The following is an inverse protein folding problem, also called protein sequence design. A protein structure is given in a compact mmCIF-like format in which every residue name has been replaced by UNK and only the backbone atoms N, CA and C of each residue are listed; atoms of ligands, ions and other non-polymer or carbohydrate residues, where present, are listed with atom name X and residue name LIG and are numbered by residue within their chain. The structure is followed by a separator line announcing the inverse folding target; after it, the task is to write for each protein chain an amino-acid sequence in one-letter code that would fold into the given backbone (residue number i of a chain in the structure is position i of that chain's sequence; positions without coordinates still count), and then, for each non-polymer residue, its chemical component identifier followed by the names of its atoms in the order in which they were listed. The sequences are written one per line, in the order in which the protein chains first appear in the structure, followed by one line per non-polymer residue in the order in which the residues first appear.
data_IF_199748476489
#
_entry.id   IF_199748476489
#
_cell.length_a   1.000
_cell.length_b   1.000
_cell.length_c   1.000
_cell.angle_alpha   90.00
_cell.angle_beta   90.00
_cell.angle_gamma   90.00
#
_symmetry.space_group_name_H-M   'P 1'
#
loop_
_entity.id
_entity.type
_entity.pdbx_description
1 polymer ?
#
# COMPACT_ATOMS: atom_id res chain seq x y z
N UNK A 1 15.03 -8.11 -20.97
CA UNK A 1 14.06 -8.84 -19.77
C UNK A 1 12.61 -8.40 -20.12
N UNK A 2 11.52 -9.71 -19.74
CA UNK A 2 10.14 -9.72 -19.84
C UNK A 2 9.50 -9.03 -18.64
N UNK A 3 8.49 -7.94 -19.30
CA UNK A 3 7.73 -7.51 -18.47
C UNK A 3 6.26 -7.52 -18.57
N UNK A 4 5.28 -7.33 -17.69
CA UNK A 4 3.75 -7.27 -17.99
C UNK A 4 3.10 -5.60 -18.10
N UNK A 5 2.89 -5.47 -19.02
CA UNK A 5 2.34 -4.16 -19.10
C UNK A 5 0.97 -3.83 -20.65
N UNK A 6 1.09 -2.66 -21.30
CA UNK A 6 0.28 -1.65 -21.73
C UNK A 6 0.17 -1.51 -22.80
N UNK A 7 0.29 -1.55 -23.84
CA UNK A 7 0.47 -0.90 -25.22
C UNK A 7 -0.44 0.61 -25.57
N UNK A 8 -1.86 -0.04 -25.03
CA UNK A 8 -2.98 0.82 -24.76
C UNK A 8 -3.46 0.86 -23.59
N UNK A 9 -4.82 1.96 -22.84
CA UNK A 9 -5.24 1.39 -21.77
C UNK A 9 -6.41 0.78 -22.03
N UNK A 10 -6.81 0.08 -20.68
CA UNK A 10 -8.15 -0.34 -21.39
C UNK A 10 -8.43 -1.67 -19.74
N UNK A 11 -8.97 -2.44 -19.71
CA UNK A 11 -9.30 -3.60 -18.94
C UNK A 11 -8.86 -4.38 -18.75
N UNK A 12 -8.80 -5.51 -17.61
CA UNK A 12 -7.60 -6.13 -17.63
C UNK A 12 -6.81 -7.01 -18.51
N UNK A 13 -7.86 -7.24 -20.06
CA UNK A 13 -7.35 -7.74 -20.97
C UNK A 13 -6.11 -7.12 -21.56
N UNK A 14 -5.88 -5.77 -21.79
CA UNK A 14 -4.76 -5.46 -22.24
C UNK A 14 -3.39 -5.49 -21.20
N UNK A 15 -3.47 -5.94 -20.68
CA UNK A 15 -1.83 -6.52 -19.84
C UNK A 15 -1.36 -7.85 -20.37
N UNK A 16 -0.31 -7.42 -21.13
CA UNK A 16 0.66 -8.54 -22.23
C UNK A 16 1.76 -8.47 -21.52
N UNK A 17 2.43 -9.81 -21.86
CA UNK A 17 3.84 -9.49 -21.71
C UNK A 17 4.64 -9.05 -22.93
N UNK A 18 5.85 -8.29 -22.63
CA UNK A 18 6.63 -7.45 -23.58
C UNK A 18 8.22 -7.77 -23.66
N UNK A 19 8.78 -7.59 -24.32
CA UNK A 19 10.22 -7.96 -24.22
C UNK A 19 11.04 -6.11 -24.21
N UNK A 20 11.62 -6.44 -23.33
CA UNK A 20 12.54 -4.79 -23.15
C UNK A 20 13.68 -5.51 -22.45
N UNK A 21 14.69 -4.24 -23.42
CA UNK A 21 16.29 -4.54 -22.44
C UNK A 21 15.79 -4.36 -21.16
N UNK A 22 17.06 -4.64 -20.61
CA UNK A 22 17.45 -5.05 -19.59
C UNK A 22 18.49 -3.62 -18.88
N UNK A 23 17.34 -3.54 -17.92
CA UNK A 23 17.99 -2.00 -16.97
C UNK A 23 19.03 -2.29 -16.43
N UNK A 24 19.93 -1.21 -16.24
CA UNK A 24 21.30 -1.24 -15.20
C UNK A 24 21.49 0.29 -14.15
N UNK A 25 21.97 -0.43 -13.34
CA UNK A 25 21.76 0.09 -12.11
C UNK A 25 22.91 1.61 -12.02
N UNK A 26 22.70 3.01 -11.97
CA UNK A 26 23.62 3.78 -12.07
C UNK A 26 23.82 3.83 -10.29
N UNK A 27 24.85 4.86 -9.74
CA UNK A 27 25.56 5.22 -8.57
C UNK A 27 24.38 5.32 -7.76
N UNK A 28 24.43 4.72 -6.49
CA UNK A 28 23.49 4.65 -5.67
C UNK A 28 22.49 3.81 -5.89
N UNK A 29 22.87 2.81 -6.76
CA UNK A 29 21.30 2.36 -7.13
C UNK A 29 21.33 0.50 -7.31
N UNK A 30 20.76 -0.39 -7.05
CA UNK A 30 20.92 -1.42 -7.35
C UNK A 30 20.07 -2.21 -8.60
N UNK A 31 20.09 -2.71 -9.21
CA UNK A 31 19.14 -3.99 -9.60
C UNK A 31 18.23 -5.49 -8.91
N UNK A 32 17.39 -5.24 -8.82
CA UNK A 32 16.66 -6.16 -8.52
C UNK A 32 16.13 -7.21 -9.26
N UNK A 33 16.48 -8.44 -9.02
CA UNK A 33 15.56 -9.39 -10.01
C UNK A 33 14.19 -9.80 -8.64
N UNK A 34 13.51 -9.41 -9.77
CA UNK A 34 11.76 -9.49 -9.10
C UNK A 34 11.69 -10.68 -8.98
N UNK A 35 11.39 -11.47 -7.98
CA UNK A 35 10.55 -12.63 -7.87
C UNK A 35 8.64 -12.88 -7.48
N UNK A 36 8.53 -11.50 -6.77
CA UNK A 36 7.31 -11.11 -6.67
C UNK A 36 6.62 -9.46 -6.82
N UNK A 37 5.86 -9.18 -6.88
CA UNK A 37 5.01 -8.04 -7.33
C UNK A 37 4.16 -7.99 -6.96
N UNK A 38 3.34 -7.17 -5.86
CA UNK A 38 1.84 -6.94 -5.29
C UNK A 38 1.02 -6.43 -6.11
N UNK A 39 -0.03 -6.67 -6.59
CA UNK A 39 -1.37 -6.26 -7.24
C UNK A 39 -2.34 -5.22 -6.62
N UNK A 40 -2.26 -3.63 -6.67
CA UNK A 40 -2.50 -2.65 -6.19
C UNK A 40 -3.99 -2.27 -7.19
N UNK A 41 -4.77 -1.36 -6.49
CA UNK A 41 -6.05 -0.61 -7.33
C UNK A 41 -5.02 0.78 -7.87
N UNK A 42 -4.19 0.95 -7.47
CA UNK A 42 -3.20 2.01 -8.13
C UNK A 42 -2.76 1.07 -9.77
N UNK A 43 -2.60 0.11 -9.74
CA UNK A 43 -2.27 -0.50 -11.14
C UNK A 43 -3.25 -0.75 -11.98
N UNK A 44 -4.45 -0.76 -11.44
CA UNK A 44 -6.22 -0.99 -12.23
C UNK A 44 -5.63 0.77 -12.79
N UNK A 45 -5.55 1.72 -11.97
CA UNK A 45 -5.85 3.05 -12.67
C UNK A 45 -4.94 3.54 -13.54
N UNK A 46 -3.66 3.20 -13.17
CA UNK A 46 -2.54 2.99 -14.42
C UNK A 46 -2.76 2.42 -15.72
N UNK A 47 -3.08 1.05 -15.66
CA UNK A 47 -3.63 0.05 -16.83
C UNK A 47 -4.64 1.33 -17.39
N UNK A 48 -6.56 1.23 -17.17
CA UNK A 48 -7.38 2.36 -17.27
C UNK A 48 -6.37 3.73 -18.27
N UNK A 49 -5.56 4.15 -17.68
CA UNK A 49 -5.31 5.53 -18.30
C UNK A 49 -5.47 6.40 -16.99
N UNK A 50 -5.67 6.24 -16.38
CA UNK A 50 -6.14 7.36 -14.96
C UNK A 50 -4.83 8.28 -14.17
N UNK A 51 -3.51 8.04 -15.42
CA UNK A 51 -2.44 8.10 -14.41
C UNK A 51 -1.45 9.39 -15.55
N UNK A 52 -0.97 10.24 -15.13
CA UNK A 52 -0.27 11.01 -15.92
C UNK A 52 0.76 10.49 -15.92
N UNK A 53 1.23 9.89 -17.57
CA UNK A 53 2.65 8.96 -17.62
C UNK A 53 3.34 10.00 -18.16
N UNK A 54 3.30 11.34 -18.61
CA UNK A 54 4.22 12.16 -19.75
C UNK A 54 4.29 11.86 -21.15
N UNK A 55 5.69 11.94 -21.44
CA UNK A 55 5.92 11.45 -22.74
C UNK A 55 6.61 10.18 -23.09
N UNK A 56 6.29 9.19 -22.29
CA UNK A 56 6.71 8.00 -21.74
C UNK A 56 5.91 7.24 -23.05
N UNK A 57 6.91 6.28 -23.40
CA UNK A 57 6.52 5.18 -24.36
C UNK A 57 6.11 3.95 -23.86
N UNK A 58 4.96 3.41 -24.82
CA UNK A 58 4.87 2.14 -24.29
C UNK A 58 5.77 0.84 -24.03
N UNK A 59 5.54 -0.10 -23.68
CA UNK A 59 4.27 -0.53 -22.68
C UNK A 59 5.08 0.01 -21.31
N UNK A 60 3.71 0.49 -20.88
CA UNK A 60 3.37 1.51 -19.27
C UNK A 60 3.75 -0.10 -18.65
N UNK A 61 4.19 -0.16 -17.26
CA UNK A 61 4.31 -1.25 -16.55
C UNK A 61 4.04 -0.94 -15.07
N UNK A 62 2.92 -1.06 -14.55
CA UNK A 62 2.13 -1.05 -13.56
C UNK A 62 3.40 -2.14 -12.69
N UNK A 63 2.91 -1.68 -11.09
CA UNK A 63 3.86 -2.28 -9.96
C UNK A 63 4.17 -1.26 -9.62
N UNK A 64 3.83 -1.13 -7.94
CA UNK A 64 4.52 -0.46 -7.21
C UNK A 64 5.15 -0.97 -5.95
N UNK A 65 4.68 -2.52 -5.82
CA UNK A 65 5.76 -3.30 -4.41
C UNK A 65 6.47 -4.34 -5.51
N UNK A 66 7.86 -4.45 -5.00
CA UNK A 66 8.50 -5.21 -5.44
C UNK A 66 8.88 -6.25 -4.61
N UNK A 67 9.27 -7.72 -4.11
CA UNK A 67 10.17 -8.55 -3.60
C UNK A 67 10.98 -9.27 -4.65
N UNK A 68 12.35 -9.41 -3.94
CA UNK A 68 13.68 -10.17 -4.72
C UNK A 68 14.78 -9.89 -4.74
N UNK A 69 15.63 -10.38 -5.04
CA UNK A 69 17.58 -10.82 -4.51
C UNK A 69 17.90 -9.44 -5.79
N UNK A 70 18.66 -8.86 -5.05
CA UNK A 70 19.51 -7.83 -5.51
C UNK A 70 20.53 -8.63 -6.66
N UNK A 71 20.58 -8.64 -7.90
CA UNK A 71 21.05 -9.28 -9.11
C UNK A 71 22.54 -8.02 -9.38
N UNK A 72 22.28 -6.79 -9.67
CA UNK A 72 23.64 -5.95 -9.83
C UNK A 72 23.16 -4.78 -8.91
N UNK A 73 24.96 -4.49 -8.62
CA UNK A 73 24.86 -3.05 -7.68
C UNK A 73 25.78 -1.88 -8.64
N UNK A 74 25.25 -0.87 -8.09
CA UNK A 74 25.98 0.16 -8.69
C UNK A 74 26.77 1.12 -7.74
N UNK A 75 27.94 1.77 -8.37
CA UNK A 75 28.95 2.01 -7.71
C UNK A 75 28.73 2.90 -6.23
N UNK A 76 29.40 2.63 -5.15
CA UNK A 76 28.48 3.39 -3.78
C UNK A 76 27.91 2.60 -3.23
N UNK A 77 26.70 1.97 -3.68
CA UNK A 77 25.64 1.29 -2.94
C UNK A 77 25.99 0.46 -2.01
N UNK A 78 25.43 0.48 -0.88
CA UNK A 78 25.43 -0.25 0.30
C UNK A 78 25.29 -2.24 0.26
N UNK A 79 24.72 -1.92 -0.80
CA UNK A 79 24.00 -3.86 -0.54
C UNK A 79 25.07 -4.36 -1.58
N UNK A 80 24.79 -5.80 -1.28
CA UNK A 80 25.13 -6.92 -2.42
C UNK A 80 24.72 -7.61 -3.31
N UNK A 81 25.20 -8.15 -4.14
CA UNK A 81 24.14 -9.29 -4.77
C UNK A 81 23.80 -10.54 -4.16
N UNK A 82 22.79 -11.06 -3.72
CA UNK A 82 22.15 -12.19 -3.40
C UNK A 82 21.60 -11.64 -2.19
N UNK A 83 21.81 -9.89 -1.95
CA UNK A 83 20.54 -9.67 -0.72
C UNK A 83 19.20 -9.74 -1.47
N UNK A 84 18.66 -10.25 -0.17
CA UNK A 84 17.09 -10.50 -0.20
C UNK A 84 16.45 -8.93 0.39
N UNK A 85 15.73 -8.36 -0.52
CA UNK A 85 15.05 -7.20 -0.39
C UNK A 85 13.76 -6.79 -1.14
N UNK A 86 12.85 -6.09 -0.74
CA UNK A 86 11.37 -5.53 -0.96
C UNK A 86 11.50 -3.93 -0.98
N UNK A 87 10.76 -3.20 -0.88
CA UNK A 87 10.94 -1.73 -1.78
C UNK A 87 9.77 -0.88 -3.13
N UNK A 88 9.51 0.09 -2.96
CA UNK A 88 8.75 0.71 -3.55
C UNK A 88 9.42 0.89 -5.16
N UNK A 89 8.08 0.49 -5.84
CA UNK A 89 8.67 0.85 -7.61
C UNK A 89 7.77 2.05 -7.82
N UNK A 90 8.78 2.68 -8.95
CA UNK A 90 7.69 3.96 -9.32
C UNK A 90 7.26 3.66 -10.94
N UNK A 91 5.99 3.48 -10.97
CA UNK A 91 5.72 2.98 -12.50
C UNK A 91 5.59 4.11 -13.81
N UNK A 92 5.46 5.15 -12.70
CA UNK A 92 5.67 6.92 -13.51
C UNK A 92 7.55 6.95 -13.63
N UNK A 93 8.75 6.14 -13.33
CA UNK A 93 9.92 6.23 -13.22
C UNK A 93 10.36 6.14 -14.24
N UNK A 94 11.70 6.36 -15.10
CA UNK A 94 12.14 5.61 -15.73
C UNK A 94 11.94 4.17 -16.24
N UNK A 95 12.60 3.20 -15.38
CA UNK A 95 12.01 2.33 -15.63
C UNK A 95 10.81 1.21 -15.41
N UNK A 96 9.74 1.88 -15.48
CA UNK A 96 8.24 1.45 -14.98
C UNK A 96 8.17 1.07 -13.64
N UNK A 97 7.04 0.00 -13.37
CA UNK A 97 6.74 -0.24 -12.11
C UNK A 97 7.30 -1.89 -11.91
N UNK A 98 6.70 -2.73 -11.00
CA UNK A 98 7.70 -3.79 -10.35
C UNK A 98 6.86 -4.87 -11.44
N UNK A 99 5.46 -4.79 -12.32
CA UNK A 99 5.65 -6.14 -13.03
C UNK A 99 7.07 -6.14 -14.23
N UNK A 100 7.56 -6.54 -13.71
CA UNK A 100 9.36 -7.08 -14.59
C UNK A 100 10.39 -7.62 -13.62
N UNK A 101 10.77 -8.73 -14.53
CA UNK A 101 11.92 -9.27 -14.22
C UNK A 101 13.10 -8.97 -13.39
N UNK A 102 13.68 -7.60 -14.26
CA UNK A 102 14.55 -6.82 -13.40
C UNK A 102 13.42 -5.32 -13.09
N UNK A 103 14.12 -4.64 -11.86
CA UNK A 103 13.75 -3.47 -11.40
C UNK A 103 14.76 -3.04 -11.17
N UNK A 104 15.60 -1.53 -11.32
CA UNK A 104 16.45 -0.69 -10.61
C UNK A 104 15.99 0.45 -9.53
N UNK A 105 16.25 0.22 -8.93
CA UNK A 105 15.55 0.80 -7.49
C UNK A 105 17.11 2.05 -6.74
N UNK A 106 16.87 2.64 -6.18
CA UNK A 106 18.09 3.65 -5.52
C UNK A 106 17.56 2.73 -3.65
N UNK A 107 19.01 2.73 -3.47
CA UNK A 107 20.02 1.97 -2.34
C UNK A 107 19.16 2.57 -1.01
N UNK A 108 18.36 3.66 -0.94
CA UNK A 108 17.37 4.14 0.17
C UNK A 108 15.75 4.42 -0.44
N UNK A 109 15.28 3.27 -1.04
CA UNK A 109 14.21 3.08 -1.73
C UNK A 109 13.56 1.39 -0.94
N UNK A 110 14.79 0.93 -0.39
CA UNK A 110 14.56 -0.64 -0.52
C UNK A 110 14.91 -0.71 0.89
N UNK A 111 14.44 -2.30 1.23
CA UNK A 111 14.73 -2.50 3.55
C UNK A 111 14.95 -4.14 2.53
N UNK A 112 15.64 -4.85 3.68
CA UNK A 112 15.17 -6.28 3.73
C UNK A 112 14.01 -6.72 4.03
N UNK A 113 13.74 -7.99 3.10
CA UNK A 113 12.38 -8.48 3.78
C UNK A 113 12.62 -9.38 4.98
N UNK A 114 11.02 -9.64 5.80
CA UNK A 114 11.24 -9.73 7.07
C UNK A 114 11.66 -10.96 7.16
N UNK A 115 12.16 -11.54 8.14
CA UNK A 115 12.72 -12.98 8.68
C UNK A 115 11.56 -13.82 8.37
N UNK A 116 11.98 -14.86 8.14
CA UNK A 116 10.84 -16.24 7.97
C UNK A 116 10.10 -16.10 6.45
N UNK A 117 9.92 -14.95 6.05
CA UNK A 117 9.29 -14.39 5.00
C UNK A 117 9.60 -15.19 3.54
N UNK A 118 8.63 -15.48 3.06
CA UNK A 118 9.30 -15.70 1.51
C UNK A 118 8.87 -14.67 0.47
N UNK A 119 9.06 -13.91 -0.67
CA UNK A 119 9.26 -12.98 -1.36
C UNK A 119 7.80 -12.54 -1.71
N UNK A 120 6.76 -13.62 -1.71
CA UNK A 120 5.32 -13.24 -2.18
C UNK A 120 4.73 -12.39 -1.49
N UNK A 121 5.40 -12.79 0.30
CA UNK A 121 4.44 -12.73 1.40
C UNK A 121 5.28 -11.11 1.46
N UNK A 122 6.65 -10.77 1.38
CA UNK A 122 7.15 -9.82 1.80
C UNK A 122 7.15 -8.43 0.68
N UNK A 123 6.81 -9.18 -0.53
CA UNK A 123 5.55 -8.09 -1.36
C UNK A 123 4.42 -7.34 -1.04
N UNK A 124 4.34 -7.99 0.15
CA UNK A 124 2.24 -7.29 0.16
C UNK A 124 2.50 -6.23 0.84
N UNK A 125 3.97 -5.97 2.00
CA UNK A 125 4.05 -4.44 2.57
C UNK A 125 4.58 -3.42 2.23
N UNK A 126 5.64 -2.82 1.25
CA UNK A 126 5.97 -1.73 1.29
C UNK A 126 5.33 -0.80 1.12
N UNK A 127 4.04 -0.15 -0.15
CA UNK A 127 3.06 0.24 -0.13
C UNK A 127 2.42 0.54 0.66
N UNK A 128 1.53 -0.21 1.34
CA UNK A 128 1.28 -0.03 1.99
C UNK A 128 1.31 -0.01 3.57
N UNK A 129 2.46 -0.73 4.07
CA UNK A 129 3.02 -0.32 5.20
C UNK A 129 3.44 1.06 5.22
N UNK A 130 4.07 1.70 4.53
CA UNK A 130 4.58 3.27 3.91
C UNK A 130 3.21 4.08 4.06
N UNK A 131 2.01 3.58 3.31
CA UNK A 131 1.01 4.65 3.30
C UNK A 131 0.44 4.48 4.70
N UNK A 132 0.52 3.88 5.74
CA UNK A 132 -0.15 3.43 6.99
C UNK A 132 0.48 4.29 8.01
N UNK A 133 2.41 4.53 7.91
CA UNK A 133 3.06 4.94 9.02
C UNK A 133 2.29 6.29 8.78
N UNK A 134 2.98 6.98 6.98
CA UNK A 134 2.59 8.57 6.47
C UNK A 134 1.16 8.77 6.99
N UNK A 135 0.53 7.91 7.01
CA UNK A 135 -1.33 8.22 7.55
C UNK A 135 -1.06 8.93 8.75
N UNK A 136 -0.35 7.83 9.88
CA UNK A 136 -0.35 7.97 11.20
C UNK A 136 0.53 8.87 11.78
N UNK A 137 1.73 9.26 10.82
CA UNK A 137 2.49 10.61 11.18
C UNK A 137 1.66 11.37 10.80
N UNK A 138 1.36 11.49 10.01
CA UNK A 138 0.94 13.25 9.94
C UNK A 138 -0.62 13.51 10.12
N UNK A 139 -1.54 12.34 11.32
CA UNK A 139 -2.02 12.99 12.18
C UNK A 139 -1.25 13.31 13.18
N UNK A 140 -0.43 12.57 13.77
CA UNK A 140 0.45 12.81 15.22
C UNK A 140 -0.21 12.62 16.31
N UNK A 141 -1.33 12.13 16.38
CA UNK A 141 -2.11 11.72 17.53
C UNK A 141 -0.99 10.77 18.77
N UNK A 142 -1.31 11.12 20.24
CA UNK A 142 -0.97 10.80 20.95
C UNK A 142 -1.54 9.47 21.87
N UNK A 143 -1.06 8.74 22.77
CA UNK A 143 -1.13 7.81 23.43
C UNK A 143 -2.61 7.72 23.70
N UNK A 144 -3.37 6.82 23.79
CA UNK A 144 -5.13 6.94 24.29
C UNK A 144 -5.93 7.96 23.88
N UNK A 145 -5.64 8.74 22.66
CA UNK A 145 -6.32 9.12 21.52
C UNK A 145 -7.18 8.39 20.88
N UNK A 146 -7.87 8.83 20.10
CA UNK A 146 -8.86 7.61 19.48
C UNK A 146 -8.63 8.00 17.77
N UNK A 147 -8.78 6.82 17.39
CA UNK A 147 -8.69 6.90 15.69
C UNK A 147 -9.75 6.45 15.36
N UNK A 148 -10.21 6.72 14.24
CA UNK A 148 -11.03 5.40 13.29
C UNK A 148 -10.48 4.77 11.96
N UNK A 149 -11.02 3.82 11.53
CA UNK A 149 -10.39 3.45 10.42
C UNK A 149 -11.43 3.03 9.58
N UNK A 150 -11.88 3.63 8.26
CA UNK A 150 -12.95 2.70 7.60
C UNK A 150 -11.98 1.98 6.47
N UNK A 151 -12.37 0.96 5.64
CA UNK A 151 -11.96 -0.18 5.36
C UNK A 151 -10.81 -1.60 5.89
N UNK A 152 -11.23 -1.01 6.80
CA UNK A 152 -10.40 -2.05 7.87
C UNK A 152 -9.80 -3.61 7.88
N UNK A 153 -10.76 -4.11 7.21
CA UNK A 153 -10.83 -5.60 6.44
C UNK A 153 -9.77 -5.50 5.57
N UNK A 154 -9.12 -4.64 4.52
CA UNK A 154 -8.20 -4.36 3.71
C UNK A 154 -7.26 -4.46 4.44
N UNK A 155 -5.66 -4.69 3.54
CA UNK A 155 -4.45 -4.39 3.51
C UNK A 155 -4.38 -3.49 4.52
N UNK A 156 -3.79 -2.11 3.70
CA UNK A 156 -4.22 -0.82 4.50
C UNK A 156 -4.53 -0.37 5.90
N UNK A 157 -5.94 -1.00 5.76
CA UNK A 157 -6.83 -0.38 6.99
C UNK A 157 -6.15 -1.51 8.13
N UNK A 158 -6.06 -2.72 7.74
CA UNK A 158 -5.49 -3.90 8.69
C UNK A 158 -4.22 -2.95 9.02
N UNK A 159 -2.92 -2.78 8.44
CA UNK A 159 -2.00 -2.43 8.66
C UNK A 159 -1.85 -0.89 9.44
N UNK A 160 -3.20 -0.44 9.41
CA UNK A 160 -3.19 0.90 10.46
C UNK A 160 -3.61 0.65 11.83
N UNK A 161 -4.45 -0.20 11.52
CA UNK A 161 -4.92 -0.66 12.99
C UNK A 161 -4.14 -1.17 14.13
N UNK A 162 -3.12 -2.28 13.25
CA UNK A 162 -2.51 -2.82 14.32
C UNK A 162 -1.04 -1.86 14.56
N UNK A 163 -0.75 -1.05 13.86
CA UNK A 163 0.10 0.01 13.91
C UNK A 163 -0.29 1.37 15.10
N UNK A 164 -1.45 1.77 15.29
CA UNK A 164 -2.12 2.29 16.07
C UNK A 164 -2.11 1.33 17.48
N UNK A 165 -2.28 0.18 17.17
CA UNK A 165 -2.71 -0.28 18.80
C UNK A 165 -1.45 -0.34 19.33
N UNK A 166 -0.40 -0.56 18.21
CA UNK A 166 1.20 -0.48 18.52
C UNK A 166 1.40 0.80 19.64
N UNK A 167 0.67 1.60 18.62
CA UNK A 167 1.49 3.54 19.61
C UNK A 167 0.27 3.80 20.50
N UNK A 168 -0.68 2.59 21.33
CA UNK A 168 -1.43 2.98 22.02
C UNK A 168 -2.41 3.63 21.97
N UNK A 169 -3.39 3.88 20.77
CA UNK A 169 -4.07 4.47 20.64
C UNK A 169 -5.24 3.81 20.69
N UNK A 170 -6.68 4.19 20.93
CA UNK A 170 -7.77 3.40 20.88
C UNK A 170 -8.68 3.78 19.88
N UNK A 171 -8.91 2.66 19.09
CA UNK A 171 -9.35 2.37 18.01
C UNK A 171 -10.21 1.69 17.39
N UNK A 172 -11.73 2.04 16.46
CA UNK A 172 -12.98 2.41 15.92
C UNK A 172 -12.60 1.96 14.31
N UNK A 173 -12.93 0.82 14.37
CA UNK A 173 -13.15 0.27 12.96
C UNK A 173 -14.24 -0.40 12.09
N UNK A 174 -14.46 0.04 11.20
CA UNK A 174 -15.42 -0.86 10.14
C UNK A 174 -15.55 -2.01 9.86
N UNK A 175 -16.17 -2.75 9.43
CA UNK A 175 -16.24 -4.21 9.14
C UNK A 175 -17.84 -4.63 8.53
N UNK A 176 -18.01 -5.32 7.91
CA UNK A 176 -18.86 -7.07 7.39
C UNK A 176 -19.02 -7.68 8.64
N UNK A 177 -20.36 -8.19 8.83
CA UNK A 177 -20.22 -9.08 9.26
C UNK A 177 -19.68 -10.61 9.11
N UNK A 178 -19.08 -10.75 7.78
CA UNK A 178 -17.83 -12.01 7.59
C UNK A 178 -16.48 -11.34 8.20
N UNK A 179 -16.05 -10.23 8.23
CA UNK A 179 -14.86 -9.27 8.39
C UNK A 179 -14.87 -9.09 9.92
N UNK A 180 -16.11 -9.38 10.77
CA UNK A 180 -15.53 -8.87 12.20
C UNK A 180 -14.72 -9.55 13.03
N UNK A 181 -14.35 -11.14 13.00
CA UNK A 181 -13.04 -11.82 13.26
C UNK A 181 -11.90 -10.95 13.02
N UNK A 182 -11.78 -10.97 11.90
CA UNK A 182 -10.55 -10.46 11.09
C UNK A 182 -9.65 -9.12 11.74
N UNK A 183 -11.45 -7.94 11.61
CA UNK A 183 -10.56 -6.77 12.10
C UNK A 183 -10.47 -6.52 13.57
N UNK A 184 -11.06 -7.38 14.69
CA UNK A 184 -10.83 -7.81 15.78
C UNK A 184 -9.68 -8.37 15.46
N UNK A 185 -9.12 -8.84 15.24
CA UNK A 185 -7.68 -9.76 15.33
C UNK A 185 -6.22 -8.77 15.07
N UNK A 186 -6.81 -7.60 14.44
CA UNK A 186 -5.93 -6.36 14.08
C UNK A 186 -5.92 -5.81 15.35
N UNK A 187 -7.07 -5.92 16.39
CA UNK A 187 -6.94 -5.37 17.84
C UNK A 187 -7.67 -3.78 17.95
N UNK A 188 -8.56 -3.76 17.22
CA UNK A 188 -9.56 -2.83 16.76
C UNK A 188 -10.41 -2.78 18.38
N UNK A 189 -10.42 -1.64 19.00
CA UNK A 189 -11.55 -1.85 20.41
C UNK A 189 -12.80 -1.60 20.22
N UNK A 190 -12.97 -1.33 19.02
CA UNK A 190 -14.47 -1.17 18.34
C UNK A 190 -14.86 -1.38 17.29
N UNK A 191 -16.15 -2.27 16.91
CA UNK A 191 -16.35 -2.46 15.60
C UNK A 191 -17.77 -2.22 15.15
N UNK A 192 -17.71 -1.13 14.16
CA UNK A 192 -18.78 -0.64 13.48
C UNK A 192 -19.49 -1.89 12.35
N UNK A 193 -20.33 -1.47 12.00
CA UNK A 193 -20.85 -2.14 10.48
C UNK A 193 -20.74 -0.94 9.40
N UNK A 194 -19.67 -1.51 8.58
CA UNK A 194 -19.56 -0.57 7.40
C UNK A 194 -21.01 0.45 6.21
N UNK A 195 -20.53 1.06 5.93
CA UNK A 195 -21.43 1.75 4.49
C UNK A 195 -21.52 3.45 4.71
N UNK A 196 -22.50 3.30 3.99
CA UNK A 196 -22.53 5.36 4.02
C UNK A 196 -22.63 6.31 5.27
N UNK A 197 -23.44 5.43 6.41
CA UNK A 197 -23.52 5.86 7.89
C UNK A 197 -22.65 5.86 8.84
N UNK A 198 -21.57 5.04 8.36
CA UNK A 198 -20.06 4.36 9.24
C UNK A 198 -20.08 5.90 10.34
N UNK A 199 -20.21 7.10 9.82
CA UNK A 199 -19.63 8.24 10.62
C UNK A 199 -20.54 8.62 11.70
N UNK A 200 -22.29 8.45 11.61
CA UNK A 200 -23.45 8.16 12.37
C UNK A 200 -22.83 7.07 13.30
N UNK A 201 -22.24 5.56 13.46
CA UNK A 201 -22.46 4.81 14.05
C UNK A 201 -20.75 4.95 15.08
N UNK A 202 -19.74 5.60 14.65
CA UNK A 202 -18.57 5.64 15.19
C UNK A 202 -19.04 7.24 15.71
N UNK A 203 -20.30 7.38 16.22
CA UNK A 203 -20.23 8.58 17.02
C UNK A 203 -21.60 8.08 18.21
N UNK A 204 -21.64 6.59 17.90
CA UNK A 204 -22.48 6.45 18.78
C UNK A 204 -21.31 5.88 20.28
N UNK A 205 -20.53 5.58 19.88
CA UNK A 205 -19.64 5.16 20.72
C UNK A 205 -18.50 6.48 21.08
N UNK A 206 -18.27 7.56 19.85
CA UNK A 206 -17.48 8.98 20.87
C UNK A 206 -18.68 10.32 19.77
N UNK A 207 -19.32 10.33 20.84
CA UNK A 207 -20.26 11.63 20.51
C UNK A 207 -20.22 12.95 20.07
N UNK A 208 -18.64 12.94 20.43
CA UNK A 208 -17.85 14.30 20.69
C UNK A 208 -17.36 13.97 18.97
N UNK A 209 -17.11 13.02 18.47
CA UNK A 209 -16.12 12.63 16.53
C UNK A 209 -14.69 12.22 17.97
N UNK A 210 -14.35 11.09 16.34
CA UNK A 210 -12.38 10.74 17.00
C UNK A 210 -11.77 11.99 16.81
N UNK A 211 -10.48 11.96 17.44
CA UNK A 211 -9.41 12.66 17.47
C UNK A 211 -9.04 12.54 15.78
N UNK A 212 -8.79 11.54 15.17
CA UNK A 212 -8.25 11.12 13.96
C UNK A 212 -9.22 10.11 12.79
N UNK A 213 -9.30 10.19 12.05
CA UNK A 213 -9.41 9.27 11.06
C UNK A 213 -8.92 8.88 9.63
N UNK A 214 -8.11 7.68 9.40
CA UNK A 214 -7.64 7.09 8.33
C UNK A 214 -8.71 6.58 7.62
N UNK A 215 -9.02 6.80 6.48
CA UNK A 215 -10.21 6.82 5.09
C UNK A 215 -9.43 6.15 4.18
N UNK A 216 -9.10 4.72 4.47
CA UNK A 216 -8.85 3.71 3.76
C UNK A 216 -9.89 2.82 2.32
N UNK A 217 -10.87 3.20 2.62
CA UNK A 217 -12.40 2.68 2.13
C UNK A 217 -12.36 3.99 0.82
N UNK A 218 -11.99 5.01 0.82
CA UNK A 218 -12.59 6.43 -0.05
C UNK A 218 -13.73 6.93 0.13
N UNK A 219 -14.45 6.38 1.24
CA UNK A 219 -15.52 7.07 1.78
C UNK A 219 -15.70 9.11 1.97
N UNK A 220 -14.73 9.46 1.61
CA UNK A 220 -14.34 10.45 2.11
C UNK A 220 -15.50 11.92 2.95
N UNK A 221 -16.61 12.84 2.30
CA UNK A 221 -17.24 13.71 2.69
C UNK A 221 -18.58 12.50 3.96
N UNK A 222 -18.57 11.26 2.94
CA UNK A 222 -19.55 10.39 4.26
C UNK A 222 -18.71 10.27 5.72
N UNK A 223 -17.60 10.16 5.49
CA UNK A 223 -16.24 9.26 6.50
C UNK A 223 -16.33 10.25 7.85
N UNK A 224 -16.27 12.20 6.96
CA UNK A 224 -15.41 12.83 7.56
C UNK A 224 -16.43 13.40 9.26
N UNK A 225 -17.52 13.45 9.19
CA UNK A 225 -18.42 13.23 9.65
C UNK A 225 -18.18 12.74 11.50
N UNK A 226 -17.28 11.49 10.94
CA UNK A 226 -17.05 11.07 12.41
C UNK A 226 -15.94 11.99 12.81
N UNK A 227 -14.81 12.72 12.65
CA UNK A 227 -14.43 12.94 12.94
C UNK A 227 -14.51 15.04 13.70
N UNK A 228 -14.02 14.91 15.53
CA UNK A 228 -14.23 15.90 15.92
C UNK A 228 -13.90 17.49 15.50
N UNK A 229 -14.06 18.68 15.75
CA UNK A 229 -13.87 19.89 15.49
C UNK A 229 -12.57 19.93 15.74
N UNK A 230 -11.78 20.27 14.61
CA UNK A 230 -10.00 20.46 15.08
C UNK A 230 -9.49 19.13 15.18
N UNK A 231 -10.24 18.03 14.55
CA UNK A 231 -8.95 16.69 14.50
C UNK A 231 -8.39 16.51 13.15
N UNK A 232 -8.10 15.47 13.01
CA UNK A 232 -7.18 14.96 11.75
C UNK A 232 -8.24 13.90 10.58
N UNK A 233 -7.88 14.59 9.28
CA UNK A 233 -8.80 13.38 8.58
C UNK A 233 -7.37 13.24 7.41
N UNK A 234 -6.83 11.82 7.42
CA UNK A 234 -6.26 11.29 6.49
C UNK A 234 -6.59 10.45 5.15
N UNK A 235 -6.75 10.90 4.26
CA UNK A 235 -7.11 10.70 2.74
C UNK A 235 -6.25 10.08 1.93
N UNK A 236 -6.43 8.80 0.87
CA UNK A 236 -5.56 8.28 0.40
C UNK A 236 -5.69 8.37 -1.00
N UNK A 237 -6.87 8.97 -1.61
CA UNK A 237 -7.03 9.73 -3.32
C UNK A 237 -7.21 11.30 -3.26
N UNK A 238 -6.99 11.77 -2.68
CA UNK A 238 -6.48 12.82 -2.95
C UNK A 238 -7.83 13.74 -2.53
N UNK A 239 -8.82 13.13 -1.73
CA UNK A 239 -9.72 14.10 -2.11
C UNK A 239 -9.70 15.80 -1.82
N UNK A 240 -10.63 16.30 -2.55
CA UNK A 240 -10.46 17.91 -2.44
C UNK A 240 -11.38 18.70 -1.44
N UNK A 241 -12.20 18.20 -1.12
CA UNK A 241 -13.13 18.53 -0.49
C UNK A 241 -12.88 19.64 0.88
N UNK A 242 -13.57 19.74 1.19
CA UNK A 242 -13.58 20.62 2.83
C UNK A 242 -14.47 20.02 3.79
N UNK A 243 -13.95 19.56 4.84
CA UNK A 243 -14.75 19.23 6.05
C UNK A 243 -15.49 19.81 6.76
N UNK A 244 -14.74 21.03 6.78
CA UNK A 244 -15.36 22.43 7.60
C UNK A 244 -14.78 22.10 9.24
N UNK A 245 -14.97 22.90 10.26
CA UNK A 245 -15.03 22.64 11.77
C UNK A 245 -13.88 22.37 12.49
N UNK A 246 -13.01 23.27 11.44
CA UNK A 246 -11.41 23.00 11.26
C UNK A 246 -10.73 21.97 11.27
N UNK A 247 -11.21 20.91 10.82
CA UNK A 247 -10.90 19.32 10.69
C UNK A 247 -9.45 19.93 9.80
N UNK A 248 -8.53 19.31 9.88
CA UNK A 248 -7.04 19.06 8.83
C UNK A 248 -7.19 18.26 8.29
N UNK A 249 -7.43 18.35 6.99
CA UNK A 249 -7.46 17.15 5.86
C UNK A 249 -5.48 16.75 5.63
N UNK A 250 -5.42 15.39 5.23
CA UNK A 250 -3.91 15.25 5.59
C UNK A 250 -3.89 14.28 4.00
N UNK A 251 -3.28 14.92 2.82
CA UNK A 251 -3.43 14.07 1.35
C UNK A 251 -2.20 12.82 1.53
N UNK A 252 -2.59 11.95 1.74
CA UNK A 252 -1.46 11.12 1.98
C UNK A 252 -1.16 10.95 0.78
N UNK A 253 0.17 10.36 0.05
CA UNK A 253 0.64 10.44 -0.92
C UNK A 253 2.10 9.53 -1.17
N UNK A 254 2.09 8.11 -1.40
CA UNK A 254 3.25 7.35 -1.27
C UNK A 254 4.16 7.40 -1.74
N UNK A 255 4.03 8.05 -3.01
CA UNK A 255 5.79 8.40 -3.75
C UNK A 255 6.22 9.76 -2.96
N UNK A 256 6.04 10.14 -1.90
CA UNK A 256 7.08 11.07 -1.38
C UNK A 256 7.33 10.21 -0.20
N UNK A 257 7.43 8.87 -0.24
CA UNK A 257 7.67 8.07 0.90
C UNK A 257 8.70 7.27 -0.20
N UNK A 258 9.22 7.60 -1.29
CA UNK A 258 9.69 6.74 -2.16
C UNK A 258 11.36 6.34 -1.83
N UNK A 259 12.03 7.42 -1.56
CA UNK A 259 13.10 7.66 -0.62
C UNK A 259 13.05 7.25 0.95
N UNK A 260 12.54 6.13 1.58
CA UNK A 260 11.87 6.09 2.31
C UNK A 260 12.56 4.48 3.43
N UNK A 261 13.98 4.16 2.93
CA UNK A 261 14.59 2.41 3.00
C UNK A 261 14.10 2.48 4.52
N UNK A 262 14.88 3.66 5.65
CA UNK A 262 14.53 3.19 7.13
C UNK A 262 13.34 3.01 7.53
N UNK A 263 12.00 4.16 6.90
CA UNK A 263 10.34 3.56 7.46
C UNK A 263 10.17 2.16 6.82
N UNK A 264 10.81 1.43 5.96
CA UNK A 264 10.85 0.15 5.40
C UNK A 264 11.50 -0.82 6.30
N UNK A 265 12.43 -0.48 6.74
CA UNK A 265 13.53 -1.12 7.54
C UNK A 265 12.65 -1.57 9.10
N UNK A 266 11.86 0.29 9.35
CA UNK A 266 11.12 -0.08 10.81
C UNK A 266 9.85 -1.23 10.78
N UNK A 267 9.34 -1.37 9.24
CA UNK A 267 8.14 -1.90 9.10
C UNK A 267 8.51 -3.39 9.49
N UNK A 268 9.61 -3.66 8.73
CA UNK A 268 10.47 -5.09 8.75
C UNK A 268 10.10 -5.69 9.88
N UNK A 269 10.66 -4.57 10.97
CA UNK A 269 11.46 -5.32 11.79
C UNK A 269 10.08 -4.91 13.12
N UNK A 270 8.82 -4.52 12.70
CA UNK A 270 7.50 -4.82 13.31
C UNK A 270 7.27 -5.91 12.80
N UNK A 271 6.77 -6.69 11.56
CA UNK A 271 6.59 -7.68 10.96
C UNK A 271 7.50 -8.83 11.81
N UNK A 272 8.67 -8.83 12.09
CA UNK A 272 9.64 -9.75 12.77
C UNK A 272 9.16 -9.44 14.26
N UNK A 273 8.57 -8.86 14.66
CA UNK A 273 8.14 -8.77 16.42
C UNK A 273 6.72 -8.94 16.38
N UNK A 274 6.62 -9.74 15.14
CA UNK A 274 4.83 -9.83 15.35
C UNK A 274 3.65 -8.38 15.63
N UNK A 275 4.16 -7.45 15.49
CA UNK A 275 2.90 -6.09 15.52
C UNK A 275 2.28 -6.34 14.05
N UNK A 276 3.16 -6.41 12.92
CA UNK A 276 2.61 -6.44 11.60
C UNK A 276 1.82 -7.80 10.94
N UNK A 277 1.31 -8.16 10.78
CA UNK A 277 0.54 -9.65 9.64
C UNK A 277 0.55 -9.33 8.19
N UNK A 278 1.14 -10.18 7.65
CA UNK A 278 1.36 -10.08 5.87
C UNK A 278 0.26 -11.11 5.82
N UNK A 279 0.01 -10.44 5.12
CA UNK A 279 -1.77 -10.84 4.37
C UNK A 279 -1.17 -11.15 2.75
N UNK A 280 -1.72 -12.44 1.96
CA UNK A 280 -1.55 -12.95 0.73
C UNK A 280 -2.72 -13.82 0.54
N UNK A 281 -3.34 -13.40 -0.19
CA UNK A 281 -4.94 -13.87 -0.75
C UNK A 281 -4.75 -14.23 -1.99
N UNK A 282 -4.11 -14.13 -2.75
CA UNK A 282 -3.78 -15.21 -3.68
C UNK A 282 -2.44 -14.45 -4.61
N UNK A 283 -1.78 -15.97 -4.77
CA UNK A 283 -0.90 -16.05 -5.70
C UNK A 283 -0.97 -16.23 -7.15
N UNK A 284 -0.18 -15.52 -8.41
CA UNK A 284 -0.59 -15.36 -9.87
C UNK A 284 0.67 -15.73 -10.33
N UNK A 285 1.09 -16.87 -11.42
CA UNK A 285 1.40 -16.67 -12.24
C UNK A 285 1.69 -14.86 -13.10
N UNK A 286 3.02 -14.62 -13.09
CA UNK A 286 3.16 -13.40 -13.91
C UNK A 286 2.21 -13.20 -15.04
N UNK A 287 2.34 -14.42 -15.90
CA UNK A 287 1.39 -14.30 -16.94
C UNK A 287 -0.21 -13.91 -16.62
N UNK A 288 -0.59 -14.36 -15.86
CA UNK A 288 -1.99 -13.85 -15.09
C UNK A 288 -2.48 -12.83 -14.88
N UNK A 289 -1.56 -11.62 -14.95
CA UNK A 289 -1.94 -10.54 -14.22
C UNK A 289 -2.97 -10.14 -14.81
N UNK A 290 -3.56 -10.28 -15.97
CA UNK A 290 -5.26 -9.66 -16.24
C UNK A 290 -5.99 -10.56 -15.17
N UNK A 291 -5.59 -11.24 -14.67
CA UNK A 291 -6.95 -12.32 -14.23
C UNK A 291 -6.63 -12.06 -12.45
N UNK A 292 -5.42 -11.74 -12.10
CA UNK A 292 -5.61 -10.92 -10.53
C UNK A 292 -5.80 -9.44 -10.58
N UNK A 293 -5.67 -8.86 -11.61
CA UNK A 293 -6.69 -7.40 -12.11
C UNK A 293 -8.32 -7.87 -12.09
N UNK A 294 -8.74 -8.81 -12.48
CA UNK A 294 -9.83 -8.99 -12.59
C UNK A 294 -10.42 -9.64 -11.49
N UNK A 295 -10.11 -10.00 -10.58
CA UNK A 295 -10.21 -10.67 -9.18
C UNK A 295 -9.68 -9.24 -8.04
N UNK A 296 -9.15 -9.08 -8.18
CA UNK A 296 -8.70 -7.34 -7.56
C UNK A 296 -9.95 -6.65 -7.80
N UNK A 297 -10.57 -6.20 -8.93
CA UNK A 297 -11.47 -5.28 -9.32
C UNK A 297 -13.05 -5.64 -8.75
N UNK A 298 -12.93 -7.53 -8.66
CA UNK A 298 -14.47 -7.84 -7.72
C UNK A 298 -14.29 -7.52 -6.83
N UNK A 299 -13.54 -7.16 -5.94
CA UNK A 299 -13.91 -6.71 -4.49
C UNK A 299 -13.87 -7.93 -3.58
N UNK A 300 -13.54 -7.46 -2.30
CA UNK A 300 -13.82 -8.71 -1.68
C UNK A 300 -12.35 -9.35 -1.10
N UNK A 301 -10.92 -8.79 -1.86
CA UNK A 301 -10.03 -9.32 -1.11
C UNK A 301 -9.47 -9.16 0.12
N UNK A 302 -8.98 -10.18 1.04
CA UNK A 302 -8.29 -9.93 2.41
C UNK A 302 -7.17 -10.15 2.13
N UNK A 303 -6.44 -8.98 2.14
CA UNK A 303 -4.58 -9.15 1.63
C UNK A 303 -4.27 -8.70 0.42
N UNK A 304 -3.49 -9.25 -0.29
CA UNK A 304 -2.87 -8.82 -1.66
C UNK A 304 -2.60 -10.08 -2.47
N UNK A 305 -3.42 -9.16 -3.67
CA UNK A 305 -2.70 -10.69 -4.64
C UNK A 305 -1.36 -9.95 -4.93
N UNK A 306 -0.83 -11.48 -5.36
CA UNK A 306 0.56 -11.34 -5.69
C UNK A 306 1.02 -11.71 -6.89
N UNK A 307 1.53 -11.47 -8.20
CA UNK A 307 2.41 -11.99 -9.68
C UNK A 307 3.66 -12.44 -8.54
N UNK A 308 4.08 -13.78 -9.16
CA UNK A 308 5.34 -14.31 -9.24
C UNK A 308 6.12 -14.42 -10.50
N UNK A 309 7.20 -13.62 -10.67
CA UNK A 309 7.68 -13.08 -11.68
C UNK A 309 8.90 -14.43 -12.15
#
# INVERSE_FOLDING_TARGET
MLVIGVESFGGPEVLAVHEVPDPHPGPGQVRIRVHAAAVSPTDAVLRAGGQQLGDRRPPHVPGMDAAGTVDEVGAGSAWRAGDAVMGIALPRGEHGGAYAQLLVAPDDSIARIPENTDFATAATLPMNGLTALQALEALDLKPEQTLAVTGAAGTLGGYVIELAKHEGLTVVADADDHDLELVESFGADHVVARGDDVARRIREFFPDGVDGLVDAAVLDEKAAPAVRDGGGFATVRRWAGDPGRDITVHRINVYDEYHSGEKLDRLRRLVDDGVLTLRVAGRYPAAQAAEAHRRLEAGGVRGRLVLEL
#
